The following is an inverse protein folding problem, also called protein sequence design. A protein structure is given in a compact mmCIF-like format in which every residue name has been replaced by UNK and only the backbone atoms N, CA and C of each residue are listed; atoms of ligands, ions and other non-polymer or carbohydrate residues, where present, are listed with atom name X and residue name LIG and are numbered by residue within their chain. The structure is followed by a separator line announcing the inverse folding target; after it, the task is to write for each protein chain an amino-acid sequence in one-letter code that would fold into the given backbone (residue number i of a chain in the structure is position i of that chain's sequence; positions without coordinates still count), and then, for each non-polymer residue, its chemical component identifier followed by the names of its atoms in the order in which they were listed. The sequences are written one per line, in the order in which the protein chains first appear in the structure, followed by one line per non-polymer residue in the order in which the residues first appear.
data_IF_227173620587
#
_entry.id   IF_227173620587
#
_cell.length_a   1.000
_cell.length_b   1.000
_cell.length_c   1.000
_cell.angle_alpha   90.00
_cell.angle_beta   90.00
_cell.angle_gamma   90.00
#
_symmetry.space_group_name_H-M   'P 1'
#
loop_
_entity.id
_entity.type
_entity.pdbx_description
1 polymer ?
#
# COMPACT_ATOMS: atom_id res chain seq x y z
N UNK A 1 -13.74 27.45 13.74
CA UNK A 1 -12.43 27.00 14.19
C UNK A 1 -12.67 25.87 15.30
N UNK A 2 -12.63 24.66 14.87
CA UNK A 2 -13.20 23.44 15.50
C UNK A 2 -11.62 23.10 16.61
N UNK A 3 -12.24 23.71 18.35
CA UNK A 3 -10.82 23.32 18.93
C UNK A 3 -10.55 22.19 19.34
N UNK A 4 -9.17 21.92 18.90
CA UNK A 4 -8.41 20.78 19.67
C UNK A 4 -8.12 20.76 21.01
N UNK A 5 -8.56 20.38 21.98
CA UNK A 5 -8.32 20.16 23.41
C UNK A 5 -7.06 19.62 23.35
N UNK A 6 -6.06 19.40 23.49
CA UNK A 6 -4.53 18.99 23.93
C UNK A 6 -3.66 18.41 22.79
N UNK A 7 -3.80 19.30 21.77
CA UNK A 7 -2.76 19.34 21.18
C UNK A 7 -1.63 20.31 21.95
N UNK A 8 -0.33 19.79 22.15
CA UNK A 8 0.69 20.84 22.22
C UNK A 8 0.87 21.77 21.57
N UNK A 9 1.35 23.12 21.95
CA UNK A 9 1.70 24.56 21.32
C UNK A 9 2.15 24.23 20.19
N UNK A 10 2.35 24.01 19.02
CA UNK A 10 2.92 24.29 17.85
C UNK A 10 3.00 23.25 17.31
N UNK A 11 1.98 22.05 17.56
CA UNK A 11 1.36 20.46 16.64
C UNK A 11 1.21 21.20 15.50
N UNK A 12 2.14 20.45 14.24
CA UNK A 12 1.07 20.16 13.13
C UNK A 12 0.16 19.68 12.62
N UNK A 13 -1.01 19.67 12.24
CA UNK A 13 -1.92 18.57 11.41
C UNK A 13 -2.29 18.47 10.36
N UNK A 14 -2.00 17.04 9.65
CA UNK A 14 -2.46 16.62 8.90
C UNK A 14 -3.91 17.09 7.91
N UNK A 15 -4.08 17.80 7.28
CA UNK A 15 -6.03 17.79 6.73
C UNK A 15 -6.27 17.39 5.65
N UNK A 16 -6.69 16.08 5.54
CA UNK A 16 -6.81 15.18 4.55
C UNK A 16 -8.04 14.70 4.07
N UNK A 17 -8.80 14.68 2.85
CA UNK A 17 -9.85 14.05 2.54
C UNK A 17 -10.03 13.03 2.88
N UNK A 18 -11.43 12.63 3.59
CA UNK A 18 -11.83 10.87 3.49
C UNK A 18 -11.70 10.61 2.34
N UNK A 19 -11.16 9.15 2.22
CA UNK A 19 -11.08 7.68 1.06
C UNK A 19 -12.20 7.59 1.51
N UNK A 20 -13.02 7.14 -0.41
CA UNK A 20 -14.03 6.40 -0.19
C UNK A 20 -14.02 4.66 0.73
N UNK A 21 -14.93 4.24 0.81
CA UNK A 21 -14.61 2.90 1.20
C UNK A 21 -14.24 1.70 -0.04
N UNK A 22 -13.59 0.85 0.55
CA UNK A 22 -12.71 -0.14 -0.43
C UNK A 22 -12.73 -1.72 0.36
N UNK A 23 -11.82 -2.38 -0.43
CA UNK A 23 -10.49 -3.24 0.06
C UNK A 23 -9.70 -2.73 0.41
N UNK A 24 -9.46 -3.26 1.80
CA UNK A 24 -8.10 -3.01 2.25
C UNK A 24 -6.85 -3.98 1.81
N UNK A 25 -5.86 -3.42 1.22
CA UNK A 25 -4.38 -4.11 0.68
C UNK A 25 -3.14 -3.04 1.01
N UNK A 26 -2.68 -4.12 1.44
CA UNK A 26 -0.92 -3.94 1.79
C UNK A 26 -0.10 -4.03 0.54
N UNK A 27 0.63 -2.96 0.45
CA UNK A 27 1.82 -2.41 -0.36
C UNK A 27 3.26 -2.05 0.08
N UNK A 28 4.31 -3.28 0.21
CA UNK A 28 5.55 -2.63 0.79
C UNK A 28 6.58 -3.40 -0.13
N UNK A 29 7.39 -2.50 -0.64
CA UNK A 29 9.20 -2.19 -1.00
C UNK A 29 9.97 -2.14 -0.11
N UNK A 30 11.17 -3.41 -0.32
CA UNK A 30 12.34 -3.36 0.88
C UNK A 30 13.37 -3.26 -0.24
N UNK A 31 14.77 -3.01 -0.02
CA UNK A 31 15.63 -3.42 -0.15
C UNK A 31 16.73 -4.01 1.16
N UNK A 32 16.25 -3.69 1.83
CA UNK A 32 17.39 -4.53 2.54
C UNK A 32 17.77 -6.09 2.55
N UNK A 33 16.88 -6.79 1.76
CA UNK A 33 17.36 -8.02 1.46
C UNK A 33 18.88 -8.09 0.19
N UNK A 34 18.83 -9.59 -0.45
CA UNK A 34 19.78 -9.78 -1.62
C UNK A 34 19.57 -9.38 -2.83
N UNK A 35 18.21 -9.31 -2.78
CA UNK A 35 17.31 -8.51 -4.10
C UNK A 35 16.13 -7.86 -3.46
N UNK A 36 16.03 -6.62 -3.90
CA UNK A 36 14.77 -5.78 -3.49
C UNK A 36 13.56 -6.72 -3.50
N UNK A 37 12.66 -6.42 -3.13
CA UNK A 37 10.97 -6.92 -3.05
C UNK A 37 9.86 -6.09 -3.09
N UNK A 38 8.79 -6.73 -3.75
CA UNK A 38 7.49 -5.72 -3.60
C UNK A 38 6.58 -7.02 -2.89
N UNK A 39 6.40 -6.77 -1.65
CA UNK A 39 5.14 -7.52 -1.23
C UNK A 39 3.80 -6.51 -1.54
N UNK A 40 2.41 -7.23 -2.07
CA UNK A 40 1.21 -7.14 -2.21
C UNK A 40 0.62 -7.87 -1.46
N UNK A 41 -0.22 -8.05 -0.24
CA UNK A 41 -1.63 -8.76 -0.19
C UNK A 41 -2.73 -8.17 0.97
N UNK A 42 -3.91 -8.81 0.92
CA UNK A 42 -4.98 -7.94 1.88
C UNK A 42 -4.91 -7.18 3.03
N UNK A 43 -5.27 -6.30 3.30
CA UNK A 43 -4.99 -5.55 4.73
C UNK A 43 -6.26 -6.15 5.61
N UNK A 44 -6.38 -5.39 6.96
CA UNK A 44 -7.30 -5.56 7.92
C UNK A 44 -7.22 -6.93 8.36
N UNK A 45 -7.96 -7.64 9.23
CA UNK A 45 -8.28 -8.66 9.91
C UNK A 45 -7.57 -10.06 8.90
N UNK A 46 -7.65 -9.83 7.61
CA UNK A 46 -7.34 -11.02 6.49
C UNK A 46 -6.47 -10.71 6.51
N UNK A 47 -5.05 -9.83 6.87
CA UNK A 47 -3.82 -10.08 7.11
C UNK A 47 -3.10 -10.48 7.89
N UNK A 48 -3.59 -10.28 9.25
CA UNK A 48 -3.28 -10.75 10.69
C UNK A 48 -3.62 -12.36 11.05
N UNK A 49 -4.45 -12.54 10.52
CA UNK A 49 -5.10 -14.01 10.26
C UNK A 49 -4.90 -15.10 9.52
N UNK A 50 -4.29 -14.27 8.41
CA UNK A 50 -4.05 -15.44 7.22
C UNK A 50 -2.75 -15.11 6.64
N UNK A 51 -1.82 -14.20 6.77
CA UNK A 51 -0.52 -13.95 6.15
C UNK A 51 -0.49 -13.67 4.52
N UNK A 52 -2.32 -13.53 4.13
CA UNK A 52 -2.10 -13.99 2.58
C UNK A 52 -1.39 -12.87 1.63
N UNK A 53 -0.22 -12.88 1.41
CA UNK A 53 0.52 -12.09 0.46
C UNK A 53 1.54 -12.40 -0.40
N UNK A 54 1.41 -11.91 -1.46
CA UNK A 54 2.71 -12.56 -2.56
C UNK A 54 3.72 -11.78 -2.30
N UNK A 55 5.10 -12.24 -2.69
CA UNK A 55 6.80 -11.96 -2.49
C UNK A 55 6.44 -11.38 -4.21
N UNK A 56 7.18 -10.32 -4.78
CA UNK A 56 7.90 -10.34 -5.90
C UNK A 56 8.93 -9.72 -6.09
N UNK A 57 9.96 -10.01 -7.00
CA UNK A 57 11.35 -9.26 -6.25
C UNK A 57 11.32 -8.39 -7.60
N UNK A 58 12.00 -7.10 -7.54
CA UNK A 58 11.97 -5.97 -8.22
C UNK A 58 13.34 -6.04 -9.23
N UNK A 59 13.07 -5.38 -10.18
CA UNK A 59 11.76 -4.42 -11.09
C UNK A 59 10.88 -5.42 -11.49
N UNK A 60 9.38 -5.01 -10.69
CA UNK A 60 8.31 -6.07 -11.72
C UNK A 60 7.64 -5.07 -12.76
N UNK A 61 6.62 -5.10 -13.15
CA UNK A 61 5.58 -4.98 -14.01
C UNK A 61 4.18 -4.73 -13.26
N UNK A 62 2.85 -4.18 -13.62
CA UNK A 62 1.98 -3.79 -13.38
C UNK A 62 0.92 -5.10 -13.62
N UNK A 63 1.57 -5.66 -15.03
CA UNK A 63 0.93 -7.07 -14.66
C UNK A 63 1.38 -8.26 -14.13
N UNK A 64 2.19 -8.33 -13.37
CA UNK A 64 3.22 -9.46 -12.73
C UNK A 64 2.48 -9.36 -11.42
N UNK A 65 2.22 -7.58 -11.00
CA UNK A 65 1.67 -7.57 -9.50
C UNK A 65 0.26 -8.15 -9.85
N UNK A 66 -0.63 -7.36 -10.83
CA UNK A 66 -1.87 -8.03 -11.29
C UNK A 66 -1.92 -9.72 -11.20
N UNK A 67 -1.12 -10.44 -11.46
CA UNK A 67 -0.97 -11.72 -11.64
C UNK A 67 -1.11 -12.70 -9.97
N UNK A 68 -0.15 -11.88 -9.82
CA UNK A 68 0.29 -12.03 -7.94
C UNK A 68 -0.82 -11.98 -7.21
N UNK A 69 -1.16 -11.10 -7.19
CA UNK A 69 -2.68 -10.16 -6.63
C UNK A 69 -4.01 -10.88 -7.16
N UNK A 70 -4.45 -11.88 -7.63
CA UNK A 70 -4.99 -12.97 -8.01
C UNK A 70 -4.90 -14.01 -7.96
N UNK A 71 -3.83 -14.44 -7.39
CA UNK A 71 -3.47 -15.85 -6.88
C UNK A 71 -3.26 -15.64 -5.26
N UNK A 72 -3.66 -14.57 -4.78
CA UNK A 72 -3.87 -14.63 -3.42
C UNK A 72 -5.03 -15.35 -2.79
N UNK A 73 -5.36 -16.12 -1.67
CA UNK A 73 -6.27 -16.77 -1.00
C UNK A 73 -7.89 -16.20 -1.17
N UNK A 74 -7.59 -15.25 -1.00
CA UNK A 74 -8.75 -13.82 -0.82
C UNK A 74 -9.04 -13.20 -1.76
N UNK A 75 -8.60 -13.34 -2.96
CA UNK A 75 -8.57 -12.86 -4.56
C UNK A 75 -10.12 -12.87 -5.05
N UNK A 76 -10.76 -12.77 -4.26
CA UNK A 76 -12.61 -13.34 -4.53
C UNK A 76 -13.04 -12.01 -3.70
N UNK A 77 -12.32 -11.02 -3.10
CA UNK A 77 -12.47 -10.06 -2.47
C UNK A 77 -11.96 -8.89 -3.67
N UNK A 78 -10.98 -9.00 -4.26
CA UNK A 78 -10.47 -7.92 -5.45
C UNK A 78 -11.75 -8.23 -6.56
N UNK A 79 -11.84 -9.88 -6.93
CA UNK A 79 -12.77 -9.84 -8.28
C UNK A 79 -14.22 -9.87 -7.76
N UNK A 80 -14.36 -9.04 -6.78
CA UNK A 80 -15.85 -8.90 -6.78
C UNK A 80 -16.36 -10.54 -5.83
N UNK A 81 -16.88 -9.98 -4.59
CA UNK A 81 -17.96 -10.99 -3.55
C UNK A 81 -18.58 -10.98 -2.73
N UNK A 82 -19.78 -11.71 -2.46
CA UNK A 82 -20.58 -11.46 -1.62
C UNK A 82 -21.58 -9.70 -1.83
N UNK A 83 -22.28 -9.57 -3.05
CA UNK A 83 -22.49 -8.66 -3.47
C UNK A 83 -21.82 -7.60 -3.36
N UNK A 84 -20.68 -7.51 -3.49
CA UNK A 84 -19.67 -6.09 -3.71
C UNK A 84 -19.10 -6.45 -5.05
N UNK A 85 -19.31 -5.12 -5.97
CA UNK A 85 -18.65 -5.42 -7.54
C UNK A 85 -16.99 -5.45 -7.09
N UNK A 86 -16.53 -5.85 -8.26
CA UNK A 86 -14.85 -5.71 -8.15
C UNK A 86 -14.46 -4.63 -8.19
N UNK A 87 -13.31 -4.32 -7.75
CA UNK A 87 -12.14 -3.44 -7.15
C UNK A 87 -11.36 -2.98 -9.03
N UNK A 88 -11.11 -1.69 -8.84
CA UNK A 88 -10.33 -1.42 -9.97
C UNK A 88 -8.38 -1.79 -9.50
N UNK A 89 -8.67 -3.66 -9.95
CA UNK A 89 -6.99 -4.31 -9.84
C UNK A 89 -5.96 -3.34 -10.62
N UNK A 90 -6.39 -3.08 -11.87
CA UNK A 90 -5.39 -2.45 -12.47
C UNK A 90 -4.94 -1.07 -12.02
N UNK A 91 -5.57 -0.33 -11.37
CA UNK A 91 -5.61 0.87 -10.61
C UNK A 91 -4.54 0.55 -9.55
N UNK A 92 -4.65 -0.78 -8.20
CA UNK A 92 -4.12 -1.09 -7.26
C UNK A 92 -2.41 -1.66 -7.99
N UNK A 93 -2.32 -2.52 -9.02
CA UNK A 93 -1.31 -3.13 -9.91
C UNK A 93 -0.24 -1.96 -9.94
N UNK A 94 -1.01 -1.06 -10.73
CA UNK A 94 -0.13 0.34 -11.47
C UNK A 94 0.75 0.86 -9.94
N UNK A 95 -0.22 1.11 -8.89
CA UNK A 95 0.64 1.92 -7.38
C UNK A 95 1.45 1.03 -7.36
N UNK A 96 0.80 -0.37 -6.96
CA UNK A 96 1.97 -1.13 -6.36
C UNK A 96 3.38 -1.42 -7.02
N UNK A 97 3.28 -1.53 -8.26
CA UNK A 97 4.62 -1.47 -9.75
C UNK A 97 5.29 -0.36 -9.45
N UNK A 98 4.48 1.29 -9.05
CA UNK A 98 5.47 2.33 -9.08
C UNK A 98 5.79 2.76 -7.86
N UNK A 99 5.65 2.01 -6.68
CA UNK A 99 6.10 1.96 -5.46
C UNK A 99 7.54 1.27 -5.77
N UNK A 100 7.73 0.00 -6.40
CA UNK A 100 8.66 -0.89 -6.60
C UNK A 100 9.66 0.00 -7.10
N UNK A 101 9.38 0.70 -8.66
CA UNK A 101 9.91 1.76 -9.43
C UNK A 101 10.44 2.63 -8.27
N UNK A 102 9.72 3.67 -7.14
CA UNK A 102 9.92 4.71 -6.00
C UNK A 102 11.29 4.38 -5.72
N UNK A 103 11.48 3.00 -5.08
CA UNK A 103 12.25 2.50 -4.14
C UNK A 103 13.69 2.02 -4.74
N UNK A 104 13.27 1.95 -6.40
CA UNK A 104 14.80 1.45 -6.76
C UNK A 104 15.43 2.72 -7.78
N UNK A 105 14.36 3.98 -7.78
CA UNK A 105 15.10 5.12 -8.09
C UNK A 105 15.68 6.14 -6.71
N UNK A 106 15.34 5.58 -5.91
CA UNK A 106 15.49 6.36 -4.61
C UNK A 106 16.95 5.70 -3.76
N UNK A 107 18.26 5.79 -3.98
CA UNK A 107 19.23 4.86 -3.02
C UNK A 107 19.28 5.41 -1.88
N UNK A 108 18.67 6.11 -1.14
CA UNK A 108 18.49 6.25 0.15
C UNK A 108 17.49 5.84 0.89
N UNK A 109 16.02 5.15 -0.12
CA UNK A 109 15.16 4.67 0.50
C UNK A 109 15.39 3.45 0.72
N UNK A 110 15.36 2.74 1.84
CA UNK A 110 15.21 1.43 2.57
C UNK A 110 14.05 0.84 2.32
N UNK A 111 12.74 1.29 3.05
CA UNK A 111 11.57 0.81 2.45
C UNK A 111 10.52 2.11 2.33
N UNK A 112 9.53 1.43 1.73
CA UNK A 112 7.89 2.00 1.64
C UNK A 112 7.11 1.54 1.98
N UNK A 113 6.00 1.15 2.67
CA UNK A 113 5.03 0.63 3.17
C UNK A 113 3.55 1.69 3.18
N UNK A 114 2.91 0.96 2.41
CA UNK A 114 1.40 1.27 1.99
C UNK A 114 0.53 0.82 2.74
N UNK A 115 0.02 1.21 4.21
CA UNK A 115 -0.88 0.22 5.19
C UNK A 115 -2.08 0.97 5.63
N UNK A 116 -3.45 1.47 4.85
CA UNK A 116 -3.80 0.61 4.30
C UNK A 116 -3.88 1.48 2.43
N UNK A 117 -4.03 0.69 1.65
CA UNK A 117 -4.31 1.11 0.45
C UNK A 117 -5.70 0.62 0.00
N UNK A 118 -6.80 1.59 -0.21
CA UNK A 118 -7.94 1.25 -0.12
C UNK A 118 -8.20 1.40 -0.95
N UNK A 119 -8.91 0.29 -2.08
CA UNK A 119 -9.25 0.42 -3.31
C UNK A 119 -10.60 -0.16 -3.50
N UNK A 120 -11.27 -0.10 -4.38
CA UNK A 120 -12.85 -0.03 -4.96
C UNK A 120 -12.91 0.14 -6.66
N UNK A 121 -14.32 0.24 -7.28
CA UNK A 121 -14.13 0.44 -8.72
C UNK A 121 -13.87 1.46 -9.21
N UNK A 122 -13.29 2.84 -8.54
CA UNK A 122 -13.14 4.21 -8.98
C UNK A 122 -11.48 4.31 -8.90
N UNK A 123 -10.84 3.16 -7.94
CA UNK A 123 -9.19 3.35 -8.31
C UNK A 123 -8.53 2.94 -6.81
N UNK A 124 -7.44 3.29 -7.27
CA UNK A 124 -6.55 2.62 -5.49
C UNK A 124 -6.11 4.13 -5.13
N UNK A 125 -6.43 4.20 -3.68
CA UNK A 125 -5.73 5.09 -2.73
C UNK A 125 -4.97 4.83 -1.73
N UNK A 126 -3.81 4.97 -1.17
CA UNK A 126 -2.83 4.94 -0.27
C UNK A 126 -3.56 6.00 1.00
N UNK A 127 -3.94 5.38 2.15
CA UNK A 127 -4.78 6.17 2.79
C UNK A 127 -3.44 6.39 4.54
N UNK A 128 -2.39 5.63 4.70
CA UNK A 128 -1.37 6.21 5.22
C UNK A 128 0.40 5.36 4.31
N UNK A 129 1.12 5.84 4.87
CA UNK A 129 2.28 5.41 4.42
C UNK A 129 3.98 5.67 5.30
N UNK A 130 4.60 4.83 5.44
CA UNK A 130 5.72 4.55 6.39
C UNK A 130 6.71 3.94 5.43
N UNK A 131 8.03 4.97 5.65
CA UNK A 131 9.14 4.92 4.58
C UNK A 131 10.37 5.23 5.71
N UNK A 132 11.50 4.64 5.19
CA UNK A 132 12.56 4.24 6.17
C UNK A 132 13.34 4.64 5.17
N UNK A 133 14.53 5.48 5.39
CA UNK A 133 15.50 6.00 4.54
C UNK A 133 17.05 5.61 5.62
N UNK A 134 17.75 5.60 4.91
CA UNK A 134 19.65 5.29 5.63
C UNK A 134 19.89 6.66 5.83
N UNK A 135 20.43 6.73 6.87
CA UNK A 135 21.44 8.16 7.84
C UNK A 135 20.65 9.14 7.92
N UNK A 136 19.90 9.82 8.58
CA UNK A 136 18.84 11.48 8.97
C UNK A 136 17.53 11.36 8.63
N UNK A 137 16.67 12.08 9.48
CA UNK A 137 15.41 12.69 9.06
C UNK A 137 15.08 12.28 7.90
N UNK A 138 13.67 11.99 7.54
CA UNK A 138 13.02 11.67 6.43
C UNK A 138 12.98 13.51 6.18
N UNK A 139 12.92 13.79 4.65
CA UNK A 139 13.21 15.20 4.46
C UNK A 139 11.80 16.11 4.97
N UNK A 140 11.72 17.20 5.40
CA UNK A 140 10.65 18.34 5.72
C UNK A 140 9.97 18.27 4.96
#
# INVERSE_FOLDING_TARGET
LLGTPGLPAGARVLVAAMAAPGVEVLVSARADGVVPTLVVGLGGIWSEALGDVVTLPLPVTGQAVRDGLLRLRGSALLTGARGRPAVDLEALATLAARVGDLLLGCPDLVSVELNPVLVNGSGAVAVDALALWTGREAPA
#
